data_IF_254796992632
#
_entry.id   IF_254796992632
#
_cell.length_a   1.000
_cell.length_b   1.000
_cell.length_c   1.000
_cell.angle_alpha   90.00
_cell.angle_beta   90.00
_cell.angle_gamma   90.00
#
_symmetry.space_group_name_H-M   'P 1'
#
loop_
_entity.id
_entity.type
_entity.pdbx_description
1 polymer ?
#
# COMPACT_ATOMS: atom_id res chain seq x y z
N UNK A 1 -26.64 13.23 10.69
CA UNK A 1 -27.08 13.60 9.49
C UNK A 1 -26.26 12.20 8.87
N UNK A 2 -26.38 11.70 7.94
CA UNK A 2 -25.55 10.63 7.17
C UNK A 2 -23.97 10.38 7.55
N UNK A 3 -23.32 11.09 7.80
CA UNK A 3 -22.14 11.01 8.37
C UNK A 3 -22.15 10.73 9.51
N UNK A 4 -22.78 11.51 10.12
CA UNK A 4 -22.53 10.95 11.73
C UNK A 4 -23.25 9.81 12.01
N UNK A 5 -24.33 8.85 11.52
CA UNK A 5 -24.76 7.56 11.38
C UNK A 5 -23.68 6.68 10.98
N UNK A 6 -23.12 6.89 10.29
CA UNK A 6 -21.76 5.89 9.66
C UNK A 6 -21.11 6.18 10.74
N UNK A 7 -19.96 7.34 11.21
CA UNK A 7 -19.18 7.87 12.27
C UNK A 7 -19.43 7.09 13.54
N UNK A 8 -20.86 7.02 13.49
CA UNK A 8 -21.49 6.17 15.43
C UNK A 8 -20.95 5.03 15.04
N UNK A 9 -21.61 3.96 13.90
CA UNK A 9 -21.90 2.89 13.18
C UNK A 9 -20.33 2.30 13.20
N UNK A 10 -19.16 3.28 12.89
CA UNK A 10 -18.01 2.83 12.93
C UNK A 10 -17.15 2.75 14.62
N UNK A 11 -17.51 4.00 15.34
CA UNK A 11 -17.16 4.11 16.89
C UNK A 11 -17.44 2.89 17.27
N UNK A 12 -19.10 2.19 17.16
CA UNK A 12 -19.64 1.10 17.69
C UNK A 12 -18.83 0.22 17.22
N UNK A 13 -18.67 -0.18 15.99
CA UNK A 13 -17.87 -1.63 15.19
C UNK A 13 -19.42 -2.43 14.77
N UNK A 14 -20.51 -1.42 14.36
CA UNK A 14 -21.67 -2.23 13.66
C UNK A 14 -21.56 -2.03 12.49
N UNK A 15 -21.59 -3.17 11.79
CA UNK A 15 -21.35 -3.07 10.17
C UNK A 15 -20.54 -2.74 9.70
N UNK A 16 -19.14 -2.61 10.63
CA UNK A 16 -17.76 -2.48 9.81
C UNK A 16 -17.09 -3.81 9.94
N UNK A 17 -16.53 -4.44 8.84
CA UNK A 17 -15.44 -5.28 9.10
C UNK A 17 -14.06 -5.04 9.11
N UNK A 18 -13.07 -5.08 10.30
CA UNK A 18 -11.81 -4.57 9.61
C UNK A 18 -11.25 -5.17 8.84
N UNK A 19 -9.92 -4.41 8.34
CA UNK A 19 -9.45 -4.54 7.02
C UNK A 19 -8.06 -4.28 7.18
N UNK A 20 -6.63 -4.49 6.34
CA UNK A 20 -5.53 -4.36 6.28
C UNK A 20 -5.01 -3.88 4.90
N UNK A 21 -5.70 -4.03 4.21
CA UNK A 21 -5.85 -3.48 2.75
C UNK A 21 -5.43 -2.53 2.31
N UNK A 22 -4.33 -2.57 1.57
CA UNK A 22 -3.69 -1.19 0.93
C UNK A 22 -4.28 -0.69 -0.25
N UNK A 23 -5.17 -1.47 -1.14
CA UNK A 23 -6.12 -0.95 -1.75
C UNK A 23 -7.59 0.19 -0.62
N UNK A 24 -7.77 -0.39 0.20
CA UNK A 24 -8.71 0.81 0.60
C UNK A 24 -7.88 2.07 1.22
N UNK A 25 -6.81 1.91 1.28
CA UNK A 25 -5.91 3.22 1.77
C UNK A 25 -5.80 4.05 0.58
N UNK A 26 -5.59 3.57 -0.68
CA UNK A 26 -5.78 4.12 -1.77
C UNK A 26 -6.93 4.44 -1.89
N UNK A 27 -8.14 3.66 -1.54
CA UNK A 27 -9.42 4.58 -2.03
C UNK A 27 -10.07 5.57 -1.14
N UNK A 28 -9.34 5.26 0.49
CA UNK A 28 -8.92 6.47 1.03
C UNK A 28 -8.30 7.82 1.02
N UNK A 29 -7.01 7.66 0.19
CA UNK A 29 -6.54 9.23 -0.48
C UNK A 29 -7.26 9.46 -1.49
N UNK A 30 -7.56 9.02 -2.09
CA UNK A 30 -8.24 9.36 -3.50
C UNK A 30 -9.57 10.41 -2.96
N UNK A 31 -10.61 9.57 -2.28
CA UNK A 31 -11.47 10.29 -1.61
C UNK A 31 -11.47 11.71 -1.08
N UNK A 32 -10.33 11.80 0.02
CA UNK A 32 -9.60 12.74 0.56
C UNK A 32 -9.05 13.69 -0.61
N UNK A 33 -8.06 13.40 -1.43
CA UNK A 33 -7.79 14.29 -2.30
C UNK A 33 -8.96 14.67 -3.55
N UNK A 34 -10.46 14.20 -2.96
CA UNK A 34 -11.29 14.43 -4.33
C UNK A 34 -11.52 13.85 -5.68
N UNK A 35 -10.69 13.25 -5.74
CA UNK A 35 -10.31 12.34 -7.00
C UNK A 35 -10.83 11.10 -7.67
N UNK A 36 -11.53 10.68 -6.41
CA UNK A 36 -12.94 9.46 -6.60
C UNK A 36 -13.29 9.58 -5.56
N UNK A 37 -14.47 9.42 -5.59
CA UNK A 37 -15.53 9.28 -4.76
C UNK A 37 -16.62 8.01 -4.83
N UNK A 38 -16.74 7.29 -5.64
CA UNK A 38 -17.20 6.02 -5.58
C UNK A 38 -16.62 5.29 -6.99
N UNK A 39 -16.17 3.93 -6.54
CA UNK A 39 -15.56 3.41 -7.83
C UNK A 39 -16.87 2.63 -8.69
N UNK A 40 -16.47 3.04 -9.99
CA UNK A 40 -17.30 2.15 -10.81
C UNK A 40 -16.73 0.71 -11.73
N UNK A 41 -15.06 0.64 -11.41
CA UNK A 41 -14.44 -0.35 -12.05
C UNK A 41 -14.08 -0.41 -10.61
N UNK A 42 -13.22 -1.52 -11.19
CA UNK A 42 -12.10 -2.32 -10.01
C UNK A 42 -10.42 -1.15 -10.02
N UNK A 43 -10.29 -0.89 -9.00
CA UNK A 43 -8.87 0.22 -9.01
C UNK A 43 -9.05 1.36 -9.41
N UNK A 44 -10.18 1.65 -9.51
CA UNK A 44 -10.55 3.31 -10.29
C UNK A 44 -9.69 4.43 -9.28
N UNK A 45 -9.84 3.92 -8.07
CA UNK A 45 -9.39 5.25 -7.02
C UNK A 45 -7.41 5.44 -6.96
N UNK A 46 -7.42 3.86 -6.98
CA UNK A 46 -6.04 3.88 -6.86
C UNK A 46 -5.43 4.29 -8.40
N UNK A 47 -5.77 4.08 -9.32
CA UNK A 47 -5.20 4.30 -10.65
C UNK A 47 -5.33 6.15 -10.94
N UNK A 48 -6.24 6.62 -10.53
CA UNK A 48 -6.52 7.80 -10.04
C UNK A 48 -5.82 8.88 -8.87
N UNK A 49 -5.08 8.09 -8.19
CA UNK A 49 -4.53 8.63 -7.15
C UNK A 49 -2.80 8.93 -7.82
N UNK A 50 -2.35 7.11 -8.43
CA UNK A 50 -1.95 7.57 -9.19
C UNK A 50 -1.17 8.63 -10.30
N UNK A 51 -2.35 8.20 -11.64
CA UNK A 51 -1.89 9.56 -12.57
C UNK A 51 -2.02 11.30 -11.87
N UNK A 52 -2.79 11.24 -10.35
CA UNK A 52 -2.51 12.91 -10.42
C UNK A 52 -1.31 12.73 -9.25
N UNK A 53 -0.20 12.03 -9.12
CA UNK A 53 1.24 12.06 -8.32
C UNK A 53 2.27 11.80 -10.00
N UNK A 54 2.11 11.21 -11.06
CA UNK A 54 2.42 11.61 -12.17
C UNK A 54 4.21 11.03 -11.93
N UNK A 55 4.83 12.28 -12.57
CA UNK A 55 6.18 12.17 -12.36
C UNK A 55 6.51 12.85 -11.16
N UNK A 56 5.91 13.60 -10.77
CA UNK A 56 6.45 14.38 -9.06
C UNK A 56 7.33 13.91 -8.41
N UNK A 57 8.49 14.16 -8.11
CA UNK A 57 9.43 13.74 -6.87
C UNK A 57 8.69 14.60 -5.76
N UNK A 58 8.96 13.67 -4.35
CA UNK A 58 8.36 14.42 -3.17
C UNK A 58 9.14 13.40 -2.45
N UNK A 59 8.92 13.99 -1.01
CA UNK A 59 9.19 13.42 0.02
C UNK A 59 8.44 12.71 0.81
N UNK A 60 8.43 11.88 1.87
CA UNK A 60 7.70 11.30 2.34
C UNK A 60 6.53 12.12 3.61
N UNK A 61 5.38 11.92 4.06
CA UNK A 61 4.93 12.25 5.16
C UNK A 61 5.69 11.06 6.32
N UNK A 62 5.30 11.52 7.40
CA UNK A 62 5.33 10.91 8.79
C UNK A 62 4.93 9.53 8.80
N UNK A 63 5.37 8.44 9.10
CA UNK A 63 4.33 7.44 9.25
C UNK A 63 5.51 6.36 10.21
N UNK A 64 4.47 5.71 10.94
CA UNK A 64 4.71 4.76 12.41
C UNK A 64 4.52 3.73 11.78
N UNK A 65 5.87 2.71 12.33
CA UNK A 65 6.06 1.23 12.30
C UNK A 65 6.76 0.73 13.80
N UNK A 66 5.31 -0.65 14.31
CA UNK A 66 5.46 -1.00 15.24
C UNK A 66 5.87 -2.38 15.06
N UNK A 67 6.80 -2.98 16.32
CA UNK A 67 6.80 -4.25 16.12
C UNK A 67 6.05 -5.16 17.76
N UNK A 68 5.02 -5.93 16.98
CA UNK A 68 3.61 -6.93 18.08
C UNK A 68 4.50 -8.44 17.64
N UNK A 69 5.52 -8.95 18.53
CA UNK A 69 5.86 -10.02 18.24
C UNK A 69 6.26 -10.00 17.06
N UNK A 70 5.46 -11.14 16.53
CA UNK A 70 6.23 -11.80 14.58
C UNK A 70 5.22 -10.92 13.59
N UNK A 71 4.68 -9.39 13.98
CA UNK A 71 3.68 -9.05 13.26
C UNK A 71 4.57 -7.46 13.19
N UNK A 72 4.89 -6.62 12.01
CA UNK A 72 5.11 -5.28 11.91
C UNK A 72 3.67 -4.80 11.65
N UNK A 73 3.29 -4.04 12.66
CA UNK A 73 2.64 -2.88 12.26
C UNK A 73 2.60 -1.94 12.00
N UNK A 74 2.01 -1.37 10.58
CA UNK A 74 2.12 -0.14 9.76
C UNK A 74 0.87 0.83 9.86
N UNK A 75 1.20 2.12 9.98
CA UNK A 75 0.43 3.04 10.49
C UNK A 75 0.70 4.39 9.64
N UNK A 76 -0.74 4.73 8.71
CA UNK A 76 -0.44 6.12 8.31
C UNK A 76 -1.17 7.11 8.29
N UNK A 77 -1.77 6.79 9.97
CA UNK A 77 -3.13 8.05 10.42
C UNK A 77 -1.86 9.28 10.43
N UNK A 78 -0.50 9.76 11.05
CA UNK A 78 0.67 10.84 10.59
C UNK A 78 0.34 11.02 9.66
N UNK A 79 0.32 10.53 8.23
CA UNK A 79 -0.08 10.96 6.90
C UNK A 79 -1.19 11.54 6.21
N UNK A 80 -2.22 10.65 7.37
CA UNK A 80 -3.46 10.97 6.49
C UNK A 80 -3.84 12.49 7.51
N UNK A 81 -3.40 12.72 8.68
CA UNK A 81 -3.62 14.01 9.41
C UNK A 81 -2.50 14.62 8.79
N UNK A 82 -1.52 15.03 7.76
CA UNK A 82 -1.01 15.66 7.42
C UNK A 82 -1.48 16.03 5.72
N UNK A 83 -2.04 14.91 5.45
CA UNK A 83 -2.78 15.17 3.94
C UNK A 83 -3.91 15.77 4.26
N UNK A 84 -4.97 15.90 5.42
CA UNK A 84 -6.04 16.46 5.32
C UNK A 84 -5.56 17.90 6.02
N UNK A 85 -4.12 18.46 6.48
CA UNK A 85 -4.25 19.24 6.76
C UNK A 85 -3.93 19.99 5.02
N UNK A 86 -3.04 19.60 4.10
CA UNK A 86 -2.62 19.80 3.27
C UNK A 86 -3.94 20.12 1.81
N UNK A 87 -4.57 19.92 2.05
CA UNK A 87 -6.32 19.67 1.52
C UNK A 87 -6.57 20.54 1.74
N UNK A 88 -6.87 21.11 3.15
CA UNK A 88 -7.59 22.03 3.55
C UNK A 88 -6.84 23.03 3.48
N UNK A 89 -5.28 23.24 3.23
CA UNK A 89 -4.29 24.64 2.64
C UNK A 89 -4.86 24.85 1.28
N UNK A 90 -5.14 23.69 0.50
CA UNK A 90 -5.30 24.11 -0.56
C UNK A 90 -3.96 23.79 -1.63
N UNK A 91 -3.33 23.08 -1.01
CA UNK A 91 -1.91 22.62 -1.74
C UNK A 91 -2.48 21.49 -2.79
N UNK A 92 -1.46 21.22 -3.81
CA UNK A 92 -1.43 20.92 -5.12
C UNK A 92 -1.83 18.95 -4.65
N UNK A 93 -2.75 18.81 -5.36
CA UNK A 93 -3.40 17.20 -5.40
C UNK A 93 -2.45 16.71 -5.70
N UNK A 94 -1.40 17.12 -6.86
CA UNK A 94 -0.01 15.88 -7.37
C UNK A 94 0.41 15.27 -6.70
N UNK A 95 0.85 17.00 -5.93
CA UNK A 95 2.35 17.09 -4.98
C UNK A 95 1.47 16.53 -3.66
N UNK A 96 -0.08 16.52 -2.78
CA UNK A 96 0.07 15.58 -2.29
C UNK A 96 0.00 13.58 -2.23
N UNK A 97 -0.82 13.50 -3.50
CA UNK A 97 -0.55 12.06 -3.95
C UNK A 97 1.21 11.66 -4.25
N UNK A 98 1.92 13.02 -4.68
CA UNK A 98 3.32 12.32 -4.93
C UNK A 98 4.10 12.36 -3.65
N UNK A 99 3.39 12.17 -2.45
CA UNK A 99 4.54 12.36 -1.33
C UNK A 99 3.34 11.27 -0.37
N UNK A 100 2.24 10.94 -0.91
CA UNK A 100 1.80 9.55 0.07
C UNK A 100 1.92 8.19 -0.76
N UNK A 101 2.36 8.46 -2.04
CA UNK A 101 3.41 7.30 -2.58
C UNK A 101 4.35 7.10 -2.40
N UNK A 102 5.28 8.27 -1.95
CA UNK A 102 6.58 8.07 -1.37
C UNK A 102 6.21 7.29 0.17
N UNK A 103 5.35 7.85 0.70
CA UNK A 103 5.06 7.79 2.39
C UNK A 103 5.04 5.62 2.20
N UNK A 104 4.41 5.50 1.28
CA UNK A 104 3.90 4.13 1.47
C UNK A 104 5.09 3.42 0.73
N UNK A 105 5.55 3.76 -0.03
CA UNK A 105 7.05 3.07 -0.65
C UNK A 105 7.78 2.41 0.43
N UNK A 106 8.09 4.14 1.25
CA UNK A 106 9.19 4.03 2.30
C UNK A 106 8.61 2.87 3.19
N UNK A 107 7.53 3.03 3.93
CA UNK A 107 7.05 2.45 4.97
C UNK A 107 7.14 0.82 4.85
N UNK A 108 6.57 0.50 3.56
CA UNK A 108 7.00 -1.04 2.69
C UNK A 108 8.07 -1.68 3.01
N UNK A 109 9.38 -0.88 2.24
CA UNK A 109 10.16 -0.71 2.23
C UNK A 109 10.90 -1.04 3.59
N UNK A 110 10.78 -0.12 4.30
CA UNK A 110 11.50 -0.38 5.91
C UNK A 110 10.88 -1.67 6.40
N UNK A 111 9.79 -1.80 6.52
CA UNK A 111 8.77 -2.95 6.97
C UNK A 111 9.29 -4.45 6.89
N UNK A 112 9.87 -4.43 4.79
CA UNK A 112 10.54 -5.43 4.29
C UNK A 112 12.05 -6.00 4.74
N UNK A 113 13.21 -4.53 4.89
CA UNK A 113 14.13 -4.58 5.51
C UNK A 113 13.92 -4.95 6.74
N UNK A 114 13.32 -4.43 8.09
CA UNK A 114 13.21 -4.81 9.48
C UNK A 114 12.98 -6.21 9.42
N UNK A 115 12.64 -7.22 8.53
CA UNK A 115 11.77 -8.63 8.34
C UNK A 115 13.15 -9.24 7.65
N UNK A 116 13.79 -8.67 7.03
CA UNK A 116 14.83 -9.19 6.21
C UNK A 116 15.93 -9.84 7.10
N UNK A 117 16.39 -8.24 7.78
CA UNK A 117 17.51 -8.11 9.34
C UNK A 117 16.97 -8.96 9.87
N UNK A 118 15.92 -9.42 10.46
CA UNK A 118 15.45 -10.15 11.86
C UNK A 118 15.36 -11.59 11.54
N UNK A 119 15.35 -12.23 10.15
CA UNK A 119 15.45 -13.41 9.49
C UNK A 119 16.67 -13.98 8.77
N UNK A 120 17.84 -12.67 8.63
CA UNK A 120 19.03 -13.26 7.99
C UNK A 120 18.75 -13.34 6.10
N UNK A 121 17.45 -13.00 5.78
CA UNK A 121 17.12 -13.13 4.50
C UNK A 121 17.52 -11.81 3.68
N UNK A 122 18.30 -11.99 2.07
CA UNK A 122 18.85 -10.96 1.53
C UNK A 122 17.66 -11.00 0.35
N UNK A 123 16.39 -11.75 -0.32
CA UNK A 123 15.84 -11.71 -0.76
C UNK A 123 14.62 -11.24 -0.76
N UNK A 124 13.40 -10.60 -1.49
CA UNK A 124 12.07 -9.89 -0.99
C UNK A 124 11.07 -10.02 -2.33
N UNK A 125 10.28 -10.75 -2.28
CA UNK A 125 9.22 -11.11 -3.08
C UNK A 125 8.18 -10.18 -3.41
N UNK A 126 7.59 -9.34 -3.71
CA UNK A 126 6.76 -8.36 -4.62
C UNK A 126 5.57 -8.51 -5.52
N UNK A 127 4.62 -9.29 -4.80
CA UNK A 127 2.80 -9.61 -5.23
C UNK A 127 1.68 -9.34 -4.76
N UNK A 128 1.04 -9.08 -5.71
CA UNK A 128 -0.33 -8.68 -5.39
C UNK A 128 -1.05 -7.39 -6.00
N UNK A 129 -1.99 -7.27 -6.37
CA UNK A 129 -2.97 -5.90 -7.55
C UNK A 129 -2.15 -4.78 -7.01
N UNK A 130 -2.03 -4.55 -5.53
CA UNK A 130 -1.79 -3.09 -5.66
C UNK A 130 -0.44 -2.67 -6.30
N UNK A 131 0.23 -3.74 -6.78
CA UNK A 131 1.68 -3.53 -6.88
C UNK A 131 1.65 -2.98 -8.78
N UNK A 132 0.28 -3.03 -9.43
CA UNK A 132 -0.21 -2.61 -10.79
C UNK A 132 0.34 -1.12 -10.71
N UNK A 133 0.31 -0.78 -9.45
CA UNK A 133 0.70 0.66 -9.66
C UNK A 133 2.34 0.96 -9.74
N UNK A 134 2.75 1.19 -10.97
CA UNK A 134 4.22 1.41 -11.29
C UNK A 134 5.00 2.06 -10.85
N UNK A 135 4.15 3.37 -10.43
CA UNK A 135 5.12 4.23 -9.18
C UNK A 135 5.61 3.63 -7.68
N UNK A 136 4.71 2.92 -7.55
CA UNK A 136 4.95 2.16 -6.18
C UNK A 136 5.99 1.36 -6.42
N UNK A 137 5.14 0.09 -7.33
CA UNK A 137 6.32 -0.94 -7.23
C UNK A 137 7.85 -1.03 -8.06
N UNK A 138 8.22 0.48 -8.64
CA UNK A 138 9.23 1.07 -9.26
C UNK A 138 9.93 1.54 -7.83
N UNK A 139 9.14 2.47 -7.23
CA UNK A 139 10.19 3.29 -6.23
C UNK A 139 10.01 1.92 -5.01
N UNK A 140 9.36 0.93 -4.86
CA UNK A 140 9.83 0.35 -3.65
C UNK A 140 11.42 -1.01 -4.17
N UNK A 141 10.57 -1.54 -5.43
CA UNK A 141 11.71 -1.84 -5.79
C UNK A 141 13.91 -0.80 -5.67
N UNK A 142 13.70 -0.01 -6.18
CA UNK A 142 14.57 0.66 -6.31
C UNK A 142 14.95 0.85 -4.47
N UNK A 143 13.93 1.30 -3.34
CA UNK A 143 14.45 1.44 -2.18
C UNK A 143 15.32 -0.02 -1.75
N UNK A 144 14.72 -1.03 -2.08
CA UNK A 144 15.25 -2.13 -1.45
C UNK A 144 16.53 -2.41 -2.17
N UNK A 145 16.42 -2.30 -3.30
CA UNK A 145 17.85 -2.64 -4.29
C UNK A 145 19.19 -1.76 -3.53
N UNK A 146 18.77 -0.51 -3.66
CA UNK A 146 19.61 0.35 -2.63
C UNK A 146 20.51 -0.45 -1.36
N UNK A 147 19.76 -1.32 -0.46
CA UNK A 147 20.14 -1.78 0.45
C UNK A 147 20.90 -3.10 -0.19
N UNK A 148 21.26 -3.26 -1.15
CA UNK A 148 21.66 -4.86 -1.33
C UNK A 148 20.97 -5.93 -1.26
N UNK A 149 19.14 -5.78 -1.31
CA UNK A 149 18.29 -6.59 -1.48
C UNK A 149 17.81 -7.14 -2.19
N UNK A 150 17.60 -8.79 -2.89
CA UNK A 150 17.68 -9.22 -4.23
C UNK A 150 15.77 -8.94 -4.12
N UNK A 151 15.40 -8.41 -5.41
CA UNK A 151 13.90 -8.11 -5.44
C UNK A 151 13.18 -8.95 -6.58
N UNK A 152 12.40 -9.76 -6.25
CA UNK A 152 11.78 -10.68 -7.28
C UNK A 152 10.14 -10.04 -7.19
N UNK A 153 9.82 -10.06 -8.37
CA UNK A 153 8.11 -9.80 -8.61
C UNK A 153 7.71 -10.61 -9.96
N UNK A 154 6.52 -10.17 -10.28
CA UNK A 154 5.83 -10.61 -11.44
C UNK A 154 6.09 -10.12 -12.97
N UNK A 155 6.59 -11.19 -13.62
CA UNK A 155 6.62 -10.74 -15.19
C UNK A 155 6.14 -11.55 -16.31
N UNK A 156 6.15 -12.61 -16.25
CA UNK A 156 5.12 -13.70 -16.98
C UNK A 156 4.24 -14.11 -16.64
N UNK A 157 3.50 -14.08 -15.47
CA UNK A 157 2.27 -13.77 -14.96
C UNK A 157 2.09 -12.49 -14.24
N UNK A 158 0.39 -12.60 -14.68
CA UNK A 158 -0.30 -11.17 -13.56
C UNK A 158 -0.22 -11.15 -12.00
N UNK A 159 0.41 -10.13 -11.68
CA UNK A 159 0.40 -9.22 -10.52
C UNK A 159 -0.35 -9.65 -9.11
N UNK A 160 -1.82 -9.22 -9.53
CA UNK A 160 -2.59 -9.92 -8.96
C UNK A 160 -3.86 -11.13 -9.11
N UNK A 161 -4.99 -11.05 -8.92
CA UNK A 161 -5.98 -12.52 -8.60
C UNK A 161 -5.35 -13.04 -9.55
N UNK A 162 -5.52 -12.74 -11.23
CA UNK A 162 -5.15 -13.75 -12.46
C UNK A 162 -3.98 -14.50 -12.15
N UNK A 163 -2.52 -14.53 -11.48
CA UNK A 163 -1.57 -15.46 -11.08
C UNK A 163 -1.69 -15.87 -9.55
N UNK A 164 -2.64 -16.25 -9.33
CA UNK A 164 -3.32 -16.87 -7.62
C UNK A 164 -3.16 -18.26 -7.79
N UNK A 165 -3.67 -18.99 -9.44
CA UNK A 165 -3.53 -20.09 -9.30
C UNK A 165 -2.32 -20.55 -9.42
N UNK A 166 -1.34 -19.94 -9.98
CA UNK A 166 0.22 -20.76 -10.60
C UNK A 166 0.63 -20.87 -8.73
N UNK A 167 0.61 -19.54 -8.12
CA UNK A 167 1.13 -19.97 -6.52
C UNK A 167 0.52 -20.80 -5.73
N UNK A 168 -0.90 -21.12 -6.27
CA UNK A 168 -1.60 -22.61 -5.50
C UNK A 168 -0.51 -23.43 -5.61
N UNK A 169 -0.78 -24.18 -7.27
CA UNK A 169 -0.27 -24.96 -7.62
C UNK A 169 1.06 -25.40 -7.09
N UNK A 170 2.23 -24.52 -7.39
CA UNK A 170 3.60 -24.12 -6.95
C UNK A 170 3.81 -24.95 -5.31
N UNK A 171 2.62 -23.97 -4.27
CA UNK A 171 3.29 -23.70 -3.11
C UNK A 171 2.56 -25.16 -2.40
N UNK A 172 1.45 -25.67 -3.39
CA UNK A 172 0.83 -27.43 -2.93
C UNK A 172 1.58 -28.56 -3.23
N UNK A 173 2.73 -28.35 -4.54
CA UNK A 173 3.86 -29.05 -4.67
C UNK A 173 4.68 -29.17 -3.98
N UNK A 174 5.12 -28.00 -3.31
CA UNK A 174 6.47 -28.07 -2.27
C UNK A 174 6.09 -28.33 -1.29
N UNK A 175 4.85 -28.24 -0.39
CA UNK A 175 4.24 -28.92 0.91
C UNK A 175 4.31 -30.39 0.70
N UNK A 176 4.17 -30.89 -0.38
CA UNK A 176 4.11 -32.34 -1.01
C UNK A 176 5.25 -32.81 -0.79
N UNK A 177 6.09 -32.33 -1.28
CA UNK A 177 8.26 -32.79 -1.20
C UNK A 177 8.65 -32.82 -0.30
N UNK A 178 8.02 -31.81 0.95
CA UNK A 178 8.55 -31.85 2.14
C UNK A 178 7.91 -32.62 3.43
N UNK A 179 7.48 -33.69 2.92
CA UNK A 179 6.44 -34.70 3.44
C UNK A 179 7.30 -36.37 3.00
#
# INVERSE_FOLDING_TARGET
>A
GAIETTARQAEAERGCVATSSLGRVFDAAAFLLGLCRENRHEAEAAMAVEAAAGGISAEAYPYCTTFAGRIVRMSLAPTIECMVHDVAAGADVGAIAARFHETVARMLAATAMMACETNKLSTVAISGGCFANRRLLGRLVELLERRRLKVLFNRAVPIGDGGVSLGQAVAAEAMFRCE
#
